data_IF_457955261320
#
_entry.id   IF_457955261320
#
_cell.length_a   1.000
_cell.length_b   1.000
_cell.length_c   1.000
_cell.angle_alpha   90.00
_cell.angle_beta   90.00
_cell.angle_gamma   90.00
#
_symmetry.space_group_name_H-M   'P 1'
#
loop_
_entity.id
_entity.type
_entity.pdbx_description
1 polymer ?
#
# COMPACT_ATOMS: atom_id res chain seq x y z
N UNK A 1 -101.30 -85.82 14.39
CA UNK A 1 -100.43 -85.71 13.46
C UNK A 1 -98.64 -85.70 14.26
N UNK A 2 -97.87 -86.84 14.33
CA UNK A 2 -96.82 -86.69 14.36
C UNK A 2 -96.04 -84.59 14.61
N UNK A 3 -95.58 -84.06 16.12
CA UNK A 3 -95.32 -83.14 15.60
C UNK A 3 -94.07 -82.71 14.76
N UNK A 4 -93.71 -81.79 14.16
CA UNK A 4 -92.85 -81.40 12.86
C UNK A 4 -91.88 -81.65 13.86
N UNK A 5 -90.23 -81.73 12.88
CA UNK A 5 -88.94 -81.61 13.32
C UNK A 5 -88.76 -79.92 13.48
N UNK A 6 -88.30 -79.34 14.59
CA UNK A 6 -87.81 -77.96 14.64
C UNK A 6 -86.55 -77.87 13.78
N UNK A 7 -86.79 -76.97 12.67
CA UNK A 7 -86.35 -76.45 11.87
C UNK A 7 -85.32 -75.20 12.19
N UNK A 8 -85.83 -74.23 12.63
CA UNK A 8 -85.26 -73.45 13.44
C UNK A 8 -85.08 -73.23 15.04
N UNK A 9 -84.35 -72.91 15.59
CA UNK A 9 -83.88 -73.08 16.84
C UNK A 9 -85.00 -72.30 17.95
N UNK A 10 -85.43 -71.34 17.36
CA UNK A 10 -86.96 -70.71 17.98
C UNK A 10 -88.28 -71.19 17.98
N UNK A 11 -88.18 -72.32 16.74
CA UNK A 11 -89.32 -73.13 16.91
C UNK A 11 -89.95 -73.83 17.71
N UNK A 12 -91.25 -73.19 18.46
CA UNK A 12 -92.21 -73.50 19.32
C UNK A 12 -93.29 -74.25 18.83
N UNK A 13 -93.66 -75.95 18.51
CA UNK A 13 -94.88 -76.34 17.99
C UNK A 13 -95.64 -76.29 18.98
N UNK A 14 -96.97 -75.72 19.43
CA UNK A 14 -98.25 -75.83 20.53
C UNK A 14 -98.86 -76.97 19.39
N UNK A 15 -99.56 -77.92 19.87
CA UNK A 15 -100.61 -79.14 19.55
C UNK A 15 -101.82 -77.75 19.36
N UNK A 16 -102.56 -77.34 18.23
CA UNK A 16 -103.77 -77.26 18.58
C UNK A 16 -105.12 -78.01 18.58
N UNK A 17 -105.73 -78.09 19.56
CA UNK A 17 -106.80 -79.05 19.76
C UNK A 17 -107.91 -78.56 18.94
N UNK A 18 -108.24 -77.55 18.31
CA UNK A 18 -109.04 -77.65 17.52
C UNK A 18 -108.87 -77.27 15.97
N UNK A 19 -107.97 -77.50 15.70
CA UNK A 19 -107.74 -77.13 14.30
C UNK A 19 -107.02 -78.86 14.16
N UNK A 20 -106.45 -79.65 14.91
CA UNK A 20 -105.91 -80.95 15.15
C UNK A 20 -104.46 -80.83 13.88
N UNK A 21 -104.08 -79.36 14.42
CA UNK A 21 -103.22 -78.91 13.29
C UNK A 21 -101.52 -78.46 14.94
N UNK A 22 -100.41 -78.98 14.44
CA UNK A 22 -99.42 -77.95 15.00
C UNK A 22 -99.03 -77.07 14.09
N UNK A 23 -98.97 -75.58 15.20
CA UNK A 23 -99.03 -74.07 15.54
C UNK A 23 -97.27 -74.41 15.83
N UNK A 24 -96.27 -73.34 14.94
CA UNK A 24 -95.64 -72.78 15.34
C UNK A 24 -96.01 -71.56 15.86
N UNK A 25 -95.61 -71.78 17.20
CA UNK A 25 -96.09 -70.41 18.21
C UNK A 25 -94.76 -69.75 18.64
N UNK A 26 -93.62 -70.10 18.04
CA UNK A 26 -92.09 -69.55 18.39
C UNK A 26 -91.72 -68.51 17.09
N UNK A 27 -91.40 -67.21 18.01
CA UNK A 27 -90.74 -66.09 17.52
C UNK A 27 -89.36 -65.98 17.61
N UNK A 28 -88.49 -65.93 16.32
CA UNK A 28 -87.00 -65.27 16.10
C UNK A 28 -86.99 -64.11 17.12
N UNK A 29 -86.10 -64.17 18.47
CA UNK A 29 -85.84 -62.72 19.28
C UNK A 29 -85.50 -61.50 18.11
N UNK A 30 -86.30 -60.90 18.53
CA UNK A 30 -86.06 -59.57 17.95
C UNK A 30 -84.51 -58.56 18.10
N UNK A 31 -84.04 -58.46 16.53
CA UNK A 31 -82.32 -58.09 16.39
C UNK A 31 -81.94 -56.62 17.66
N UNK A 32 -81.32 -57.20 18.34
CA UNK A 32 -80.78 -55.67 19.69
C UNK A 32 -80.75 -54.40 18.68
N UNK A 33 -80.90 -53.00 18.91
CA UNK A 33 -80.64 -52.43 18.82
C UNK A 33 -79.34 -51.75 18.47
N UNK A 34 -78.92 -51.14 17.64
CA UNK A 34 -77.17 -50.80 17.29
C UNK A 34 -77.19 -50.01 18.47
N UNK A 35 -76.31 -50.00 19.44
CA UNK A 35 -75.80 -48.72 20.43
C UNK A 35 -74.23 -48.40 19.76
N UNK A 36 -73.09 -49.08 19.55
CA UNK A 36 -72.12 -48.67 18.89
C UNK A 36 -72.16 -48.53 17.15
N UNK A 37 -71.20 -48.00 16.45
CA UNK A 37 -71.91 -47.84 15.15
C UNK A 37 -71.28 -49.39 14.22
N UNK A 38 -70.16 -49.74 14.88
CA UNK A 38 -69.57 -50.72 15.20
C UNK A 38 -70.44 -51.84 15.06
N UNK A 39 -71.14 -51.98 15.25
CA UNK A 39 -72.02 -53.28 16.36
C UNK A 39 -72.77 -54.19 14.85
N UNK A 40 -72.03 -55.52 14.92
CA UNK A 40 -72.62 -56.33 13.64
C UNK A 40 -73.58 -57.54 14.35
N UNK A 41 -75.03 -57.27 14.80
CA UNK A 41 -75.54 -58.30 15.23
C UNK A 41 -75.61 -59.57 14.21
N UNK A 42 -75.00 -61.07 14.82
CA UNK A 42 -75.26 -62.41 13.93
C UNK A 42 -76.12 -63.38 14.26
N UNK A 43 -76.99 -63.36 14.10
CA UNK A 43 -77.93 -64.52 14.66
C UNK A 43 -77.48 -65.67 14.87
N UNK A 44 -77.16 -66.23 16.20
CA UNK A 44 -76.48 -67.34 15.94
C UNK A 44 -77.65 -69.08 16.47
N UNK A 45 -77.63 -69.91 15.27
CA UNK A 45 -78.85 -70.78 15.09
C UNK A 45 -78.62 -71.66 16.24
N UNK A 46 -77.36 -71.90 16.89
CA UNK A 46 -77.29 -73.19 18.22
C UNK A 46 -77.56 -72.71 19.47
N UNK A 47 -77.08 -71.64 19.64
CA UNK A 47 -77.44 -70.57 21.57
C UNK A 47 -79.04 -69.99 21.37
N UNK A 48 -79.33 -69.73 19.77
CA UNK A 48 -80.66 -69.03 19.81
C UNK A 48 -80.44 -67.64 20.06
N UNK A 49 -79.35 -67.10 19.95
CA UNK A 49 -79.43 -65.57 20.79
C UNK A 49 -78.60 -65.08 19.74
N UNK A 50 -78.46 -63.27 19.45
CA UNK A 50 -78.23 -62.62 18.82
C UNK A 50 -76.44 -62.02 19.73
N UNK A 51 -75.32 -62.49 18.87
CA UNK A 51 -74.08 -62.39 18.72
C UNK A 51 -73.74 -61.17 18.42
N UNK A 52 -73.16 -60.49 19.17
CA UNK A 52 -72.53 -58.88 18.36
C UNK A 52 -70.73 -59.43 18.12
N UNK A 53 -70.52 -59.51 16.87
CA UNK A 53 -70.02 -60.18 16.01
C UNK A 53 -68.84 -58.73 15.32
N UNK A 54 -69.35 -57.85 16.24
CA UNK A 54 -68.86 -56.36 15.61
C UNK A 54 -67.49 -56.00 16.70
N UNK A 55 -66.88 -55.47 16.00
CA UNK A 55 -65.15 -54.97 17.08
C UNK A 55 -64.88 -53.76 16.68
N UNK A 56 -64.70 -52.99 17.03
CA UNK A 56 -64.13 -51.43 16.31
C UNK A 56 -63.06 -51.45 16.17
N UNK A 57 -62.85 -50.64 14.98
CA UNK A 57 -61.54 -50.64 14.37
C UNK A 57 -60.56 -50.04 14.74
N UNK A 58 -59.31 -50.55 14.89
CA UNK A 58 -57.89 -50.27 15.79
C UNK A 58 -57.51 -48.88 15.66
N UNK A 59 -57.53 -47.96 16.61
CA UNK A 59 -56.85 -47.04 16.24
C UNK A 59 -55.34 -46.93 15.41
N UNK A 60 -55.84 -46.09 14.31
CA UNK A 60 -53.89 -46.00 13.30
C UNK A 60 -52.88 -45.90 14.32
N UNK A 61 -51.84 -46.03 13.90
CA UNK A 61 -50.35 -45.80 14.40
C UNK A 61 -50.32 -44.52 14.30
N UNK A 62 -49.74 -43.74 14.97
CA UNK A 62 -49.48 -42.44 14.75
C UNK A 62 -47.94 -42.32 13.95
N UNK A 63 -48.17 -41.76 12.71
CA UNK A 63 -47.33 -41.45 12.17
C UNK A 63 -46.44 -40.21 12.26
N UNK A 64 -46.93 -39.04 12.43
CA UNK A 64 -46.24 -38.04 13.19
C UNK A 64 -46.31 -37.61 14.06
N UNK A 65 -45.81 -37.08 14.94
CA UNK A 65 -45.84 -36.36 16.51
C UNK A 65 -47.19 -35.70 16.83
N UNK A 66 -47.69 -34.73 15.48
CA UNK A 66 -49.02 -34.04 15.79
C UNK A 66 -50.10 -34.82 15.33
N UNK A 67 -49.88 -36.07 14.97
CA UNK A 67 -51.47 -36.89 14.86
C UNK A 67 -52.39 -36.65 16.37
N UNK A 68 -53.52 -36.89 15.87
CA UNK A 68 -54.33 -36.93 16.90
C UNK A 68 -55.95 -37.44 16.50
N UNK A 69 -55.80 -38.70 16.41
CA UNK A 69 -56.90 -39.57 16.14
C UNK A 69 -57.88 -39.49 17.18
N UNK A 70 -59.09 -39.12 16.51
CA UNK A 70 -60.44 -39.20 17.33
C UNK A 70 -61.14 -39.78 16.67
N UNK A 71 -61.99 -40.90 17.56
CA UNK A 71 -63.35 -41.67 16.92
C UNK A 71 -64.65 -41.49 16.89
N UNK A 72 -64.85 -41.34 15.45
CA UNK A 72 -66.04 -40.68 14.39
C UNK A 72 -67.14 -41.61 15.27
N UNK A 73 -68.38 -41.40 15.77
CA UNK A 73 -69.03 -42.39 16.27
C UNK A 73 -70.42 -42.16 15.02
N UNK A 74 -70.47 -41.17 14.00
CA UNK A 74 -71.12 -41.05 12.71
C UNK A 74 -70.66 -42.18 12.24
N UNK A 75 -69.37 -41.81 11.40
CA UNK A 75 -68.47 -42.92 10.75
C UNK A 75 -68.33 -43.97 10.71
N UNK A 76 -67.71 -44.29 12.03
CA UNK A 76 -67.30 -45.54 12.28
C UNK A 76 -65.43 -45.62 12.01
N UNK A 77 -65.12 -44.26 11.88
CA UNK A 77 -64.15 -43.95 11.19
C UNK A 77 -63.07 -43.43 12.88
N UNK A 78 -61.49 -43.21 12.56
CA UNK A 78 -60.69 -42.58 12.75
C UNK A 78 -60.28 -41.14 12.31
N UNK A 79 -60.89 -40.33 12.52
CA UNK A 79 -60.11 -38.89 12.09
C UNK A 79 -59.17 -38.33 12.64
N UNK A 80 -57.55 -38.55 11.92
CA UNK A 80 -56.77 -37.43 12.46
C UNK A 80 -57.42 -35.61 12.54
N UNK A 81 -57.40 -35.38 13.38
CA UNK A 81 -57.61 -33.96 14.34
C UNK A 81 -56.13 -33.07 14.29
N UNK A 82 -55.10 -33.94 14.42
CA UNK A 82 -54.11 -33.43 14.24
C UNK A 82 -53.55 -32.50 13.03
N UNK A 83 -52.98 -31.51 13.78
CA UNK A 83 -52.05 -30.17 12.69
C UNK A 83 -50.96 -29.77 13.25
N UNK A 84 -49.77 -29.80 12.48
CA UNK A 84 -48.36 -29.45 12.76
C UNK A 84 -48.59 -28.08 12.61
N UNK A 85 -47.90 -27.33 14.32
CA UNK A 85 -48.06 -25.87 14.37
C UNK A 85 -47.60 -25.22 13.48
N UNK A 86 -48.19 -24.56 13.23
CA UNK A 86 -47.51 -23.26 12.05
C UNK A 86 -45.90 -23.17 12.50
N UNK A 87 -45.38 -22.92 11.03
CA UNK A 87 -44.12 -22.00 11.28
C UNK A 87 -43.79 -20.52 12.14
N UNK A 88 -42.94 -20.49 13.28
CA UNK A 88 -43.07 -19.14 13.65
C UNK A 88 -42.18 -18.25 12.37
N UNK A 89 -42.69 -17.24 12.47
CA UNK A 89 -41.76 -15.79 11.80
C UNK A 89 -40.42 -15.93 12.14
N UNK A 90 -39.63 -16.04 11.62
CA UNK A 90 -38.04 -15.33 12.16
C UNK A 90 -37.45 -14.34 11.27
N UNK A 91 -35.95 -13.58 11.26
CA UNK A 91 -35.89 -13.09 11.03
C UNK A 91 -34.84 -13.41 9.45
N UNK A 92 -34.92 -12.66 8.62
CA UNK A 92 -34.13 -13.25 7.52
C UNK A 92 -33.03 -14.01 7.02
N UNK A 93 -31.95 -13.57 8.70
CA UNK A 93 -30.60 -14.36 8.86
C UNK A 93 -30.63 -15.42 9.56
N UNK A 94 -31.90 -15.66 10.05
CA UNK A 94 -32.17 -16.93 10.91
C UNK A 94 -32.47 -18.23 9.92
N UNK A 95 -32.62 -19.58 10.42
CA UNK A 95 -33.03 -20.37 10.42
C UNK A 95 -33.50 -21.77 11.25
N UNK A 96 -34.81 -22.10 11.25
CA UNK A 96 -35.58 -22.92 12.18
C UNK A 96 -35.79 -24.14 11.49
N UNK A 97 -35.61 -25.18 12.28
CA UNK A 97 -35.54 -26.62 11.61
C UNK A 97 -36.95 -27.35 12.46
N UNK A 98 -37.81 -27.93 12.32
CA UNK A 98 -38.92 -28.58 13.35
C UNK A 98 -38.11 -29.93 13.74
N UNK A 99 -38.78 -29.64 15.46
CA UNK A 99 -37.94 -31.55 16.21
C UNK A 99 -39.17 -32.62 15.92
N UNK A 100 -39.19 -33.21 15.48
CA UNK A 100 -40.38 -34.49 15.16
C UNK A 100 -40.66 -35.48 16.30
N UNK A 101 -39.46 -35.56 17.41
CA UNK A 101 -39.62 -35.66 18.83
C UNK A 101 -40.23 -34.83 19.52
N UNK A 102 -40.31 -33.89 20.06
CA UNK A 102 -40.54 -32.78 21.00
C UNK A 102 -42.12 -32.56 19.89
N UNK A 103 -42.04 -32.41 18.60
CA UNK A 103 -43.13 -32.07 18.46
C UNK A 103 -43.10 -30.29 18.20
N UNK A 104 -42.11 -29.50 18.34
CA UNK A 104 -42.13 -28.56 18.54
C UNK A 104 -40.67 -27.69 17.44
N UNK A 105 -40.89 -26.53 17.18
CA UNK A 105 -39.85 -25.50 16.42
C UNK A 105 -38.43 -25.35 17.36
N UNK A 106 -37.53 -25.94 17.01
CA UNK A 106 -36.01 -25.07 17.14
C UNK A 106 -36.30 -23.88 17.54
N UNK A 107 -35.04 -23.72 18.79
CA UNK A 107 -34.98 -22.24 18.93
C UNK A 107 -34.31 -21.59 17.04
N UNK A 108 -34.95 -20.37 16.61
CA UNK A 108 -33.42 -19.84 15.30
C UNK A 108 -32.45 -19.94 15.62
N UNK A 109 -31.27 -20.21 14.58
CA UNK A 109 -30.34 -20.06 14.41
C UNK A 109 -29.93 -18.98 13.76
N UNK A 110 -28.43 -18.09 13.41
CA UNK A 110 -28.36 -17.75 12.26
C UNK A 110 -27.14 -16.79 13.15
N UNK A 111 -26.25 -15.53 12.15
CA UNK A 111 -25.50 -14.86 12.41
C UNK A 111 -25.92 -13.58 11.87
N UNK A 112 -26.52 -12.88 12.33
CA UNK A 112 -26.36 -11.47 11.25
C UNK A 112 -24.52 -10.55 10.80
N UNK A 113 -24.95 -10.16 9.82
CA UNK A 113 -23.91 -9.73 8.82
C UNK A 113 -23.33 -8.71 10.05
N UNK A 114 -22.38 -8.53 9.84
CA UNK A 114 -21.28 -8.09 11.01
C UNK A 114 -19.64 -7.54 10.04
N UNK A 115 -19.35 -5.98 10.03
CA UNK A 115 -18.55 -6.15 9.56
C UNK A 115 -16.85 -6.20 10.58
N UNK A 116 -16.25 -6.72 10.26
CA UNK A 116 -14.91 -6.44 11.11
C UNK A 116 -13.76 -6.06 10.41
N UNK A 117 -12.76 -4.83 10.79
CA UNK A 117 -11.84 -4.36 9.37
C UNK A 117 -10.59 -4.51 10.40
N UNK A 118 -9.71 -4.54 9.73
CA UNK A 118 -8.45 -4.34 10.25
C UNK A 118 -7.44 -3.39 9.36
N UNK A 119 -6.84 -3.07 10.26
CA UNK A 119 -5.91 -1.37 9.66
C UNK A 119 -4.86 -1.83 8.70
N UNK A 120 -4.22 -1.23 7.97
CA UNK A 120 -3.03 -1.93 6.65
C UNK A 120 -2.30 -0.64 6.81
N UNK A 121 -0.89 -0.79 6.33
CA UNK A 121 0.12 -0.50 5.75
C UNK A 121 0.26 -0.13 4.05
N UNK A 122 0.58 0.62 3.36
CA UNK A 122 0.75 0.56 2.14
C UNK A 122 1.41 1.58 1.79
N UNK A 123 2.34 1.42 0.58
CA UNK A 123 3.26 1.79 -0.38
C UNK A 123 3.33 2.55 -0.99
N UNK A 124 3.31 3.35 -1.67
CA UNK A 124 3.53 4.17 -2.63
C UNK A 124 4.27 3.67 -4.12
N UNK A 125 3.85 3.38 -5.03
CA UNK A 125 5.03 3.26 -6.07
C UNK A 125 5.84 4.15 -7.18
N UNK A 126 6.49 4.17 -7.78
CA UNK A 126 7.14 5.20 -8.47
C UNK A 126 6.25 6.24 -9.09
N UNK A 127 5.18 6.12 -9.53
CA UNK A 127 4.15 6.92 -10.10
C UNK A 127 3.75 7.73 -8.85
N UNK A 128 3.09 7.41 -7.11
CA UNK A 128 3.06 8.06 -6.44
C UNK A 128 1.59 7.74 -6.29
N UNK A 129 1.72 6.04 -6.53
CA UNK A 129 0.07 5.58 -6.03
C UNK A 129 0.49 4.56 -5.84
N UNK A 130 -0.85 4.15 -4.50
CA UNK A 130 -1.16 3.07 -4.25
C UNK A 130 -2.67 2.56 -4.19
N UNK A 131 -2.84 1.44 -4.29
CA UNK A 131 -4.36 0.78 -4.79
C UNK A 131 -4.58 -0.61 -3.36
N UNK A 132 -5.71 -0.60 -3.06
CA UNK A 132 -6.13 -1.79 -2.71
C UNK A 132 -7.43 -2.68 -2.51
N UNK A 133 -7.60 -3.50 -2.34
CA UNK A 133 -8.81 -3.89 -2.38
C UNK A 133 -10.08 -4.27 -1.11
N UNK A 134 -11.19 -4.37 -1.13
CA UNK A 134 -11.90 -4.21 -0.08
C UNK A 134 -11.04 -5.70 1.19
N UNK A 135 -10.88 -6.69 0.64
CA UNK A 135 -10.63 -7.78 0.96
C UNK A 135 -9.06 -7.87 2.23
N UNK A 136 -8.68 -6.43 1.38
CA UNK A 136 -7.23 -6.42 2.41
C UNK A 136 -7.45 -5.60 3.27
N UNK A 137 -8.73 -4.78 4.01
CA UNK A 137 -8.76 -4.18 5.40
C UNK A 137 -10.10 -5.23 6.11
N UNK A 138 -10.28 -5.89 5.24
CA UNK A 138 -11.27 -6.88 6.16
C UNK A 138 -10.39 -8.00 7.06
N UNK A 139 -11.08 -7.64 8.30
CA UNK A 139 -10.58 -8.55 9.58
C UNK A 139 -11.44 -9.70 9.92
N UNK A 140 -11.97 -10.45 8.58
CA UNK A 140 -12.77 -11.54 9.48
C UNK A 140 -14.71 -11.27 9.43
N UNK A 141 -15.18 -10.39 8.30
CA UNK A 141 -16.45 -9.80 8.84
C UNK A 141 -17.12 -11.52 8.48
N UNK A 142 -18.49 -11.26 9.27
CA UNK A 142 -18.96 -12.69 9.05
C UNK A 142 -20.59 -12.20 8.89
N UNK A 143 -21.29 -13.10 8.55
CA UNK A 143 -22.78 -13.05 7.78
C UNK A 143 -23.73 -14.48 6.90
N UNK A 144 -24.78 -14.22 6.47
CA UNK A 144 -25.37 -15.27 6.06
C UNK A 144 -25.27 -15.59 4.35
N UNK A 145 -24.73 -16.57 4.34
CA UNK A 145 -24.79 -16.94 2.71
C UNK A 145 -23.60 -15.90 1.80
N UNK A 146 -23.61 -15.36 0.85
CA UNK A 146 -22.57 -15.26 -0.49
C UNK A 146 -21.97 -13.26 0.70
N UNK A 147 -21.01 -12.93 1.20
CA UNK A 147 -20.69 -11.63 1.15
C UNK A 147 -20.20 -10.89 -0.06
N UNK A 148 -20.67 -9.32 0.14
CA UNK A 148 -20.32 -8.75 -0.71
C UNK A 148 -19.41 -7.99 -0.30
N UNK A 149 -18.17 -7.36 -0.84
CA UNK A 149 -17.50 -6.48 0.25
C UNK A 149 -16.89 -5.07 0.04
N UNK A 150 -17.42 -4.07 -0.25
CA UNK A 150 -17.31 -2.43 -0.64
C UNK A 150 -16.06 -1.82 0.00
N UNK A 151 -15.34 -0.99 -0.41
CA UNK A 151 -14.72 0.38 0.26
C UNK A 151 -15.05 1.29 -0.69
N UNK A 152 -14.88 2.55 0.41
CA UNK A 152 -14.92 4.29 0.41
C UNK A 152 -14.03 4.38 -0.62
N UNK A 153 -12.91 4.06 -0.38
CA UNK A 153 -11.60 4.65 -1.67
C UNK A 153 -10.45 2.68 -1.69
N UNK A 154 -9.99 3.23 -2.88
CA UNK A 154 -9.26 1.96 -3.75
C UNK A 154 -7.96 2.25 -3.89
N UNK A 155 -8.04 3.66 -3.60
CA UNK A 155 -6.69 4.52 -4.84
C UNK A 155 -6.35 5.30 -4.01
N UNK A 156 -4.66 5.41 -3.41
CA UNK A 156 -4.05 6.35 -2.74
C UNK A 156 -3.09 7.14 -3.70
N UNK A 157 -2.78 8.33 -3.40
CA UNK A 157 -1.95 9.06 -4.11
C UNK A 157 -1.04 9.68 -2.90
N UNK A 158 0.14 10.40 -3.43
CA UNK A 158 0.93 10.87 -2.68
C UNK A 158 0.18 12.59 -1.53
N UNK A 159 -0.74 12.94 -2.30
CA UNK A 159 -1.65 13.44 -0.96
C UNK A 159 -2.32 12.80 0.39
N UNK A 160 -2.42 11.73 -0.02
CA UNK A 160 -3.09 10.69 1.12
C UNK A 160 -1.38 9.91 1.99
N UNK A 161 -0.47 10.15 1.81
CA UNK A 161 0.25 10.21 2.46
C UNK A 161 0.00 10.22 4.23
N UNK A 162 0.55 9.20 4.67
CA UNK A 162 -0.62 8.91 6.36
C UNK A 162 -1.51 8.08 7.00
N UNK A 163 -2.16 8.39 7.57
CA UNK A 163 -3.77 7.64 7.81
C UNK A 163 -4.66 8.02 7.65
N UNK A 164 -5.66 7.32 6.71
CA UNK A 164 -6.92 7.42 6.00
C UNK A 164 -8.14 6.52 6.55
N UNK A 165 -8.82 6.79 6.90
CA UNK A 165 -9.94 6.05 7.46
C UNK A 165 -10.90 5.72 5.96
N UNK A 166 -10.92 4.42 6.03
CA UNK A 166 -12.18 3.61 4.87
C UNK A 166 -13.23 2.91 5.46
N UNK A 167 -14.05 3.36 4.90
CA UNK A 167 -15.44 2.69 5.70
C UNK A 167 -15.20 1.20 4.45
N UNK A 168 -14.86 0.56 5.27
CA UNK A 168 -15.69 -1.07 4.64
C UNK A 168 -17.01 -1.26 4.58
N UNK A 169 -17.66 -1.49 3.82
CA UNK A 169 -19.26 -2.37 3.92
C UNK A 169 -19.38 -3.71 3.58
N UNK A 170 -19.93 -4.25 4.57
CA UNK A 170 -20.39 -5.95 4.08
C UNK A 170 -21.60 -5.86 3.93
N UNK A 171 -21.85 -6.59 3.08
CA UNK A 171 -23.69 -7.11 2.50
C UNK A 171 -23.51 -8.17 2.40
N UNK A 172 -24.80 -9.03 2.93
CA UNK A 172 -25.04 -10.39 2.97
C UNK A 172 -26.61 -10.33 1.95
N UNK A 173 -27.44 -11.08 2.03
CA UNK A 173 -28.41 -11.88 1.30
C UNK A 173 -29.76 -10.86 2.15
N UNK A 174 -29.45 -10.92 3.46
CA UNK A 174 -30.38 -10.02 4.58
C UNK A 174 -30.06 -8.78 5.02
N UNK A 175 -28.93 -7.62 5.13
CA UNK A 175 -28.99 -7.04 5.17
C UNK A 175 -27.18 -6.31 5.08
N UNK A 176 -26.95 -5.18 5.90
CA UNK A 176 -25.70 -4.68 5.67
C UNK A 176 -24.85 -4.19 6.70
N UNK A 177 -23.92 -4.13 7.10
CA UNK A 177 -22.95 -3.69 7.94
C UNK A 177 -21.70 -2.89 7.85
N UNK A 178 -21.43 -1.70 8.04
CA UNK A 178 -20.21 -0.89 7.67
C UNK A 178 -19.20 -1.61 8.74
N UNK A 179 -17.45 -1.11 8.93
CA UNK A 179 -16.95 -0.65 9.81
C UNK A 179 -15.46 0.35 9.44
N UNK A 180 -14.85 0.93 10.08
CA UNK A 180 -13.85 1.66 10.30
C UNK A 180 -12.80 0.87 10.24
N UNK A 181 -11.78 1.06 8.78
CA UNK A 181 -10.29 0.74 8.68
C UNK A 181 -9.40 1.43 8.50
N UNK A 182 -8.17 1.61 9.64
CA UNK A 182 -7.13 2.56 9.09
C UNK A 182 -6.22 2.17 8.05
N UNK A 183 -5.54 3.01 7.19
CA UNK A 183 -5.29 2.75 5.78
C UNK A 183 -4.07 3.92 5.91
N UNK A 184 -2.63 3.12 6.45
CA UNK A 184 -1.72 4.43 6.68
C UNK A 184 -0.84 4.12 5.06
N UNK A 185 -0.64 4.85 4.50
CA UNK A 185 -0.13 5.47 3.31
C UNK A 185 1.52 6.02 3.74
N UNK A 186 2.38 4.77 3.36
CA UNK A 186 3.76 5.45 3.44
C UNK A 186 4.13 5.89 1.79
N UNK A 187 4.95 7.00 1.83
CA UNK A 187 5.97 7.07 0.65
C UNK A 187 7.70 6.39 1.03
N UNK A 188 8.00 5.53 0.38
CA UNK A 188 8.99 4.87 0.37
C UNK A 188 10.24 5.18 -0.73
N UNK A 189 9.50 5.74 -1.81
CA UNK A 189 10.68 5.95 -2.58
C UNK A 189 11.21 7.33 -3.27
N UNK A 190 12.43 6.93 -3.14
CA UNK A 190 13.44 8.16 -3.26
C UNK A 190 13.22 9.08 -4.34
N UNK A 191 13.56 9.89 -4.34
CA UNK A 191 13.91 10.80 -5.69
C UNK A 191 14.81 9.94 -6.41
N UNK A 192 14.67 10.52 -8.02
CA UNK A 192 15.70 10.51 -9.06
C UNK A 192 16.12 11.41 -9.20
N UNK A 193 17.58 11.18 -9.10
CA UNK A 193 18.22 12.49 -9.17
C UNK A 193 19.80 12.40 -10.54
N UNK A 194 19.56 14.03 -10.99
CA UNK A 194 20.44 14.01 -12.13
C UNK A 194 21.06 15.65 -11.96
N UNK A 195 22.62 14.80 -11.85
CA UNK A 195 23.39 16.16 -12.03
C UNK A 195 23.47 16.44 -13.47
N UNK A 196 24.45 17.41 -13.39
CA UNK A 196 25.36 18.03 -14.71
C UNK A 196 26.74 18.90 -14.03
N UNK A 197 27.58 18.01 -15.19
CA UNK A 197 28.87 19.21 -14.55
C UNK A 197 29.00 20.71 -15.19
N UNK A 198 29.57 21.32 -14.45
CA UNK A 198 29.71 22.92 -14.60
C UNK A 198 31.21 23.71 -14.65
N UNK A 199 31.07 24.63 -15.00
CA UNK A 199 32.35 25.05 -15.43
C UNK A 199 31.88 26.38 -14.63
N UNK A 200 32.94 27.41 -13.92
CA UNK A 200 32.88 28.37 -12.73
C UNK A 200 34.16 29.29 -13.07
N UNK A 201 34.41 30.51 -13.02
CA UNK A 201 35.65 31.26 -12.67
C UNK A 201 35.26 31.86 -11.27
N UNK A 202 36.94 32.08 -10.58
CA UNK A 202 36.83 32.47 -9.28
C UNK A 202 36.35 34.13 -9.66
N UNK A 203 36.02 35.27 -8.63
CA UNK A 203 35.54 36.46 -8.87
C UNK A 203 36.63 37.10 -8.16
N UNK A 204 36.36 38.57 -8.27
CA UNK A 204 37.76 39.46 -8.22
C UNK A 204 37.97 39.35 -6.66
N UNK A 205 37.46 38.50 -5.58
CA UNK A 205 37.92 38.25 -4.47
C UNK A 205 38.69 36.66 -4.50
N UNK A 206 38.82 36.10 -5.54
CA UNK A 206 39.02 34.76 -5.57
C UNK A 206 38.27 33.82 -5.50
N UNK A 207 36.88 34.20 -4.99
CA UNK A 207 35.90 33.38 -4.44
C UNK A 207 34.80 32.62 -5.46
N UNK A 208 34.55 31.00 -5.76
CA UNK A 208 33.22 31.34 -6.58
C UNK A 208 31.89 30.50 -5.84
N UNK A 209 31.17 31.25 -5.70
CA UNK A 209 29.89 30.07 -5.40
C UNK A 209 28.94 29.59 -6.10
N UNK A 210 28.64 28.29 -5.63
CA UNK A 210 27.48 27.68 -6.51
C UNK A 210 26.38 27.39 -5.87
N UNK A 211 25.25 27.37 -6.81
CA UNK A 211 24.04 26.62 -5.71
C UNK A 211 23.48 25.64 -6.06
N UNK A 212 22.82 24.72 -5.41
CA UNK A 212 22.46 23.07 -5.71
C UNK A 212 21.14 23.55 -7.39
N UNK A 213 20.81 24.37 -7.58
CA UNK A 213 20.01 24.42 -8.93
C UNK A 213 21.37 25.12 -10.03
N UNK A 214 22.36 24.90 -9.89
CA UNK A 214 23.31 24.98 -11.29
C UNK A 214 23.69 23.75 -11.61
N UNK A 215 24.16 22.54 -10.45
CA UNK A 215 24.38 20.90 -11.09
C UNK A 215 23.14 20.62 -11.02
N UNK A 216 22.05 20.75 -10.60
CA UNK A 216 20.70 19.58 -10.76
C UNK A 216 20.37 19.75 -12.17
N UNK A 217 20.53 18.97 -12.73
CA UNK A 217 19.80 18.55 -14.30
C UNK A 217 18.37 18.11 -14.40
N UNK A 218 17.47 18.35 -13.81
CA UNK A 218 15.82 18.14 -13.91
C UNK A 218 15.94 16.90 -12.77
N UNK A 219 16.06 16.90 -11.45
CA UNK A 219 15.80 16.13 -10.26
C UNK A 219 14.62 15.70 -9.99
N UNK A 220 13.72 14.68 -10.29
CA UNK A 220 12.34 14.52 -9.84
C UNK A 220 12.05 13.04 -8.81
N UNK A 221 10.69 13.45 -8.30
CA UNK A 221 9.97 12.74 -7.70
C UNK A 221 8.45 12.95 -7.92
N UNK A 222 7.65 11.53 -7.61
CA UNK A 222 6.44 11.56 -7.75
C UNK A 222 5.38 12.51 -6.72
N UNK A 223 6.22 12.49 -5.68
CA UNK A 223 5.63 13.41 -4.43
C UNK A 223 6.17 14.73 -3.86
N UNK A 224 6.93 14.78 -4.86
CA UNK A 224 7.56 16.14 -5.01
C UNK A 224 9.19 16.32 -4.17
N UNK A 225 10.22 16.94 -4.47
CA UNK A 225 10.81 17.38 -3.82
C UNK A 225 10.77 18.85 -2.60
N UNK A 226 11.69 18.44 -1.51
CA UNK A 226 11.59 19.43 -0.17
C UNK A 226 12.88 19.96 -0.27
N UNK A 227 13.82 19.91 -0.40
CA UNK A 227 14.95 20.27 -0.42
C UNK A 227 16.54 19.65 -1.52
N UNK A 228 17.14 21.00 -1.49
CA UNK A 228 18.61 20.42 -2.29
C UNK A 228 19.88 20.75 -1.29
N UNK A 229 20.74 20.35 -1.59
CA UNK A 229 22.39 20.81 -0.75
C UNK A 229 23.21 19.93 -1.27
N UNK A 230 23.99 20.77 -1.15
CA UNK A 230 25.67 20.11 -1.71
C UNK A 230 26.41 20.01 -0.74
N UNK A 231 27.53 18.87 -0.76
CA UNK A 231 28.79 19.48 0.07
C UNK A 231 29.53 20.35 -0.15
N UNK A 232 30.09 20.82 -0.83
CA UNK A 232 30.75 21.63 -1.50
C UNK A 232 29.92 22.74 -2.27
N UNK A 233 29.77 24.16 -1.84
CA UNK A 233 29.27 25.41 -2.50
C UNK A 233 29.94 26.34 -2.89
N UNK A 234 31.21 26.98 -2.28
CA UNK A 234 32.24 27.45 -1.97
C UNK A 234 33.86 26.90 -2.23
N UNK A 235 33.98 27.87 -3.45
CA UNK A 235 35.70 27.33 -4.39
C UNK A 235 36.52 28.83 -4.23
N UNK A 236 37.92 27.99 -3.88
CA UNK A 236 38.96 29.49 -4.07
C UNK A 236 40.28 29.21 -4.21
N UNK A 237 41.31 29.72 -4.43
CA UNK A 237 42.27 29.26 -5.07
C UNK A 237 42.61 27.91 -5.24
N UNK A 238 42.48 27.22 -4.25
CA UNK A 238 43.60 25.90 -3.93
C UNK A 238 42.30 25.00 -4.45
N UNK A 239 40.96 25.12 -5.42
CA UNK A 239 39.80 24.28 -5.81
C UNK A 239 39.82 24.71 -7.35
N UNK A 240 41.33 25.57 -8.30
CA UNK A 240 41.24 25.33 -9.25
C UNK A 240 41.63 23.68 -9.99
N UNK A 241 40.74 23.80 -11.03
CA UNK A 241 40.77 22.60 -11.92
C UNK A 241 39.05 21.72 -11.43
N UNK A 242 39.03 20.28 -11.85
CA UNK A 242 38.05 19.54 -11.00
C UNK A 242 37.56 19.58 -9.93
N UNK A 243 36.80 19.75 -9.41
CA UNK A 243 36.54 19.49 -8.38
C UNK A 243 34.82 18.46 -8.01
N UNK A 244 35.32 17.21 -7.68
CA UNK A 244 33.96 16.45 -7.45
C UNK A 244 32.65 16.94 -6.04
N UNK A 245 31.52 17.10 -6.79
CA UNK A 245 30.38 17.88 -6.01
C UNK A 245 29.42 16.74 -5.66
N UNK A 246 29.17 16.62 -4.64
CA UNK A 246 27.65 15.77 -4.31
C UNK A 246 26.31 16.47 -4.25
N UNK A 247 25.84 16.21 -5.31
CA UNK A 247 24.48 17.03 -4.64
C UNK A 247 23.27 15.88 -4.16
N UNK A 248 22.57 16.40 -3.21
CA UNK A 248 21.93 15.68 -2.43
C UNK A 248 20.24 16.22 -2.38
N UNK A 249 19.23 15.33 -2.47
CA UNK A 249 17.94 15.49 -2.91
C UNK A 249 17.31 14.66 -1.80
N UNK A 250 16.46 15.65 -1.58
CA UNK A 250 15.58 15.08 -0.34
C UNK A 250 13.84 15.24 -0.82
N UNK A 251 13.24 14.23 -0.49
CA UNK A 251 11.58 14.51 -1.17
C UNK A 251 10.85 15.29 0.32
N UNK A 252 9.77 14.85 -0.26
CA UNK A 252 8.75 15.52 1.22
C UNK A 252 8.33 14.46 2.13
N UNK A 253 8.86 13.67 1.70
CA UNK A 253 8.68 12.31 2.99
C UNK A 253 9.53 12.37 3.45
N UNK A 254 10.89 12.84 3.49
CA UNK A 254 12.36 12.44 3.79
C UNK A 254 13.20 11.46 3.44
N UNK A 255 12.87 10.79 1.83
CA UNK A 255 13.63 9.90 0.84
C UNK A 255 14.61 10.51 0.64
N UNK A 256 16.00 10.13 0.49
CA UNK A 256 16.96 10.93 -0.39
C UNK A 256 17.51 10.06 -1.04
N UNK A 257 18.41 10.89 -2.24
CA UNK A 257 19.59 10.07 -3.22
C UNK A 257 20.09 11.44 -3.60
N UNK A 258 21.11 10.77 -4.32
CA UNK A 258 22.22 11.29 -4.31
C UNK A 258 22.80 11.43 -5.70
N UNK A 259 23.76 12.50 -6.50
CA UNK A 259 24.43 11.82 -7.53
C UNK A 259 25.83 12.95 -7.65
N UNK A 260 27.09 12.52 -7.64
CA UNK A 260 28.07 13.71 -8.24
C UNK A 260 28.30 14.05 -9.81
N UNK A 261 28.58 15.58 -9.13
CA UNK A 261 28.98 15.92 -10.55
C UNK A 261 30.18 16.81 -10.21
N UNK A 262 31.06 17.25 -11.56
CA UNK A 262 32.82 17.59 -11.88
C UNK A 262 32.14 19.33 -11.95
N UNK A 263 32.86 20.20 -10.96
CA UNK A 263 32.88 21.28 -10.92
C UNK A 263 34.49 21.91 -11.22
N UNK A 264 34.22 22.23 -12.90
CA UNK A 264 35.30 22.83 -13.15
C UNK A 264 35.63 24.21 -12.55
N UNK A 265 36.75 24.30 -11.84
CA UNK A 265 37.25 25.82 -11.57
C UNK A 265 38.23 26.39 -12.24
N UNK A 266 37.64 27.93 -12.86
CA UNK A 266 38.84 28.07 -14.07
C UNK A 266 39.34 29.59 -13.36
N UNK A 267 40.06 30.31 -13.66
CA UNK A 267 40.62 31.92 -13.17
C UNK A 267 40.76 32.81 -13.80
N UNK A 268 40.04 33.82 -13.00
CA UNK A 268 39.92 34.98 -14.62
C UNK A 268 40.98 35.68 -15.52
N UNK A 269 40.23 35.75 -16.73
CA UNK A 269 40.92 35.66 -17.68
C UNK A 269 42.25 35.13 -18.02
N UNK A 270 42.07 34.15 -17.76
CA UNK A 270 43.61 33.26 -18.24
C UNK A 270 44.85 33.37 -17.37
N UNK A 271 44.68 33.92 -16.26
CA UNK A 271 46.01 34.84 -15.50
C UNK A 271 45.37 34.25 -13.99
N UNK A 272 45.90 33.02 -13.23
CA UNK A 272 45.99 32.57 -11.96
C UNK A 272 46.24 34.21 -11.51
N UNK A 273 44.98 34.12 -10.77
CA UNK A 273 44.77 35.57 -9.82
C UNK A 273 46.03 36.13 -8.36
N UNK A 274 46.55 34.76 -7.99
CA UNK A 274 47.17 35.17 -7.24
C UNK A 274 49.24 35.69 -8.56
N UNK A 275 49.13 35.67 -9.29
CA UNK A 275 49.53 36.78 -9.86
C UNK A 275 50.42 37.86 -9.92
N UNK A 276 50.91 38.04 -9.24
CA UNK A 276 51.48 39.95 -8.98
C UNK A 276 53.36 39.78 -9.31
N UNK A 277 53.22 40.41 -10.53
CA UNK A 277 54.40 41.24 -10.33
C UNK A 277 54.97 42.21 -9.74
N UNK A 278 55.75 42.05 -8.51
CA UNK A 278 56.04 43.10 -8.44
C UNK A 278 57.24 44.16 -8.69
N UNK A 279 56.79 45.28 -8.54
CA UNK A 279 57.62 46.21 -9.43
C UNK A 279 59.11 47.16 -8.96
N UNK A 280 59.71 46.87 -7.55
CA UNK A 280 60.75 47.01 -7.05
C UNK A 280 61.46 45.71 -5.99
N UNK A 281 63.04 46.01 -6.69
CA UNK A 281 63.72 45.30 -5.47
C UNK A 281 64.65 45.78 -5.40
N UNK A 282 66.05 45.14 -4.00
CA UNK A 282 66.80 45.62 -3.58
C UNK A 282 67.85 44.86 -3.18
N UNK A 283 68.80 44.33 -4.51
CA UNK A 283 69.46 43.48 -4.73
C UNK A 283 70.95 43.60 -3.98
N UNK A 284 70.90 43.89 -2.39
CA UNK A 284 71.38 44.24 -1.40
C UNK A 284 72.30 43.56 -0.41
N UNK A 285 71.87 42.10 -0.90
CA UNK A 285 72.14 41.03 0.48
C UNK A 285 71.76 41.59 1.86
N UNK A 286 71.15 42.09 1.62
CA UNK A 286 70.09 42.02 3.56
C UNK A 286 69.50 41.09 3.54
N UNK A 287 68.76 40.39 2.93
CA UNK A 287 67.61 38.79 3.19
C UNK A 287 66.62 39.04 2.38
N UNK A 288 66.34 40.67 2.02
CA UNK A 288 64.89 41.28 2.25
C UNK A 288 64.86 41.82 0.61
N UNK A 289 63.68 41.25 -0.18
CA UNK A 289 63.35 41.38 -1.33
C UNK A 289 64.88 41.61 -2.53
N UNK A 290 66.09 40.84 -2.39
CA UNK A 290 67.16 40.52 -3.05
C UNK A 290 66.98 40.56 -4.34
N UNK A 291 65.84 39.45 -4.56
CA UNK A 291 65.32 38.96 -6.22
C UNK A 291 64.11 39.72 -6.76
N UNK A 292 64.60 39.77 -7.94
CA UNK A 292 63.02 40.15 -8.88
C UNK A 292 61.94 39.40 -8.22
N UNK A 293 61.18 39.25 -7.67
CA UNK A 293 59.77 38.27 -6.93
C UNK A 293 58.48 38.39 -8.04
N UNK A 294 57.78 37.07 -8.14
CA UNK A 294 56.57 36.91 -9.05
C UNK A 294 55.80 35.97 -8.08
N UNK A 295 55.18 36.15 -7.62
CA UNK A 295 54.22 35.80 -6.40
C UNK A 295 53.43 34.51 -7.83
N UNK A 296 53.57 33.42 -7.66
CA UNK A 296 53.02 32.65 -7.82
C UNK A 296 52.99 31.98 -9.77
N UNK A 297 55.02 32.85 -9.72
CA UNK A 297 55.54 32.19 -10.85
C UNK A 297 56.29 30.39 -11.12
N UNK A 298 55.84 29.90 -10.25
CA UNK A 298 55.29 28.21 -9.99
C UNK A 298 54.52 27.65 -10.69
N UNK A 299 53.11 28.41 -11.02
CA UNK A 299 52.25 27.95 -11.84
C UNK A 299 52.26 27.71 -13.30
N UNK A 300 53.55 28.66 -13.92
CA UNK A 300 53.50 28.89 -14.98
C UNK A 300 55.44 28.34 -15.29
N UNK A 301 54.92 26.71 -15.31
CA UNK A 301 56.66 26.13 -15.69
C UNK A 301 57.12 26.30 -16.87
N UNK A 302 56.21 26.84 -17.79
CA UNK A 302 56.97 27.46 -19.53
C UNK A 302 57.05 28.56 -19.36
N UNK A 303 57.11 29.55 -18.44
CA UNK A 303 57.36 31.02 -18.14
C UNK A 303 58.50 31.26 -18.98
N UNK A 304 58.51 32.99 -19.60
CA UNK A 304 59.53 33.23 -20.35
C UNK A 304 59.69 34.57 -19.36
N UNK A 305 61.08 35.15 -18.71
CA UNK A 305 60.90 36.78 -18.34
C UNK A 305 62.11 37.14 -19.08
N UNK A 306 61.94 38.39 -19.60
CA UNK A 306 62.97 39.16 -20.20
C UNK A 306 63.37 40.65 -19.61
N UNK A 307 63.94 41.47 -19.50
CA UNK A 307 64.22 42.78 -18.81
C UNK A 307 65.67 43.88 -19.80
N UNK A 308 64.58 44.79 -19.86
CA UNK A 308 65.58 45.77 -20.64
C UNK A 308 65.33 46.99 -20.28
N UNK A 309 66.73 47.51 -19.95
CA UNK A 309 67.08 49.05 -19.78
C UNK A 309 66.46 49.78 -20.58
N UNK A 310 66.12 51.02 -20.14
CA UNK A 310 65.45 52.66 -20.69
C UNK A 310 65.70 52.86 -22.29
N UNK A 311 67.24 52.45 -22.92
CA UNK A 311 67.38 52.11 -24.09
C UNK A 311 66.54 51.46 -25.37
N UNK A 312 65.73 50.50 -24.67
CA UNK A 312 65.27 49.04 -25.07
C UNK A 312 66.12 47.64 -25.26
N UNK A 313 67.23 47.87 -24.81
CA UNK A 313 68.33 46.72 -24.96
C UNK A 313 67.55 45.98 -24.03
N UNK A 314 68.40 44.45 -24.19
CA UNK A 314 67.82 43.43 -23.48
C UNK A 314 68.77 43.39 -22.42
N UNK A 315 68.26 43.18 -20.96
CA UNK A 315 69.74 43.17 -20.23
C UNK A 315 69.87 41.58 -19.28
N UNK A 316 68.50 41.09 -19.48
CA UNK A 316 68.08 39.65 -18.53
C UNK A 316 67.89 38.98 -19.66
N UNK A 317 67.52 37.61 -19.56
CA UNK A 317 66.22 37.17 -20.12
C UNK A 317 66.57 35.68 -19.15
N UNK A 318 65.74 34.80 -18.97
CA UNK A 318 65.41 33.45 -18.59
C UNK A 318 64.19 32.82 -19.25
N UNK A 319 64.44 31.38 -19.21
CA UNK A 319 63.11 30.79 -19.40
C UNK A 319 62.87 29.70 -17.79
N UNK A 320 61.65 29.53 -18.18
CA UNK A 320 61.31 29.19 -16.81
C UNK A 320 61.85 29.84 -15.34
N UNK A 321 61.56 31.09 -15.56
CA UNK A 321 62.09 31.89 -14.61
C UNK A 321 60.36 31.70 -13.19
N UNK A 322 62.04 31.34 -12.01
CA UNK A 322 61.66 30.98 -10.78
C UNK A 322 62.45 32.19 -9.35
N UNK A 323 61.95 33.33 -9.65
CA UNK A 323 62.59 34.15 -8.44
C UNK A 323 63.93 33.92 -8.10
N UNK A 324 65.19 33.93 -9.28
CA UNK A 324 66.33 34.19 -8.81
C UNK A 324 67.09 35.05 -8.89
N UNK A 325 66.49 36.22 -10.20
CA UNK A 325 67.43 37.40 -10.50
C UNK A 325 67.68 38.61 -9.74
N UNK A 326 68.98 38.94 -9.54
CA UNK A 326 69.83 39.51 -8.39
C UNK A 326 70.03 41.11 -9.08
N UNK A 327 69.30 41.07 -9.92
CA UNK A 327 69.96 42.52 -10.89
C UNK A 327 71.21 42.11 -11.77
N UNK A 328 71.86 40.87 -11.69
CA UNK A 328 72.76 40.92 -12.84
C UNK A 328 72.23 40.81 -14.43
N UNK A 329 73.18 41.17 -14.93
CA UNK A 329 73.20 41.38 -16.73
C UNK A 329 73.44 39.99 -16.98
N UNK A 330 72.59 39.44 -18.17
CA UNK A 330 73.29 37.51 -18.83
C UNK A 330 72.81 37.83 -19.87
N UNK A 331 72.74 39.02 -20.55
CA UNK A 331 72.35 39.16 -22.29
C UNK A 331 73.51 40.65 -22.18
N UNK A 332 74.19 40.45 -23.74
CA UNK A 332 75.90 41.06 -23.73
C UNK A 332 75.76 42.67 -24.52
N UNK A 333 74.86 42.86 -24.56
CA UNK A 333 74.95 44.29 -25.85
C UNK A 333 74.90 45.29 -25.54
N UNK A 334 74.95 46.09 -23.95
CA UNK A 334 75.20 46.99 -23.74
C UNK A 334 76.15 47.35 -22.43
N UNK A 335 75.75 46.05 -21.46
CA UNK A 335 76.88 45.91 -20.18
C UNK A 335 77.04 44.76 -20.03
N UNK A 336 78.47 44.43 -19.14
CA UNK A 336 79.63 43.65 -18.93
C UNK A 336 78.28 42.49 -18.80
N UNK A 337 78.57 41.30 -19.94
CA UNK A 337 77.78 39.94 -19.42
C UNK A 337 78.53 39.87 -17.72
N UNK A 338 77.53 39.49 -17.14
CA UNK A 338 77.49 39.47 -15.36
C UNK A 338 77.94 40.38 -14.61
N UNK A 339 77.41 41.62 -14.76
CA UNK A 339 77.81 42.55 -13.99
C UNK A 339 76.65 43.20 -13.45
N UNK A 340 76.56 43.87 -12.66
CA UNK A 340 75.24 44.13 -11.76
C UNK A 340 74.92 45.55 -12.31
N UNK A 341 73.44 45.18 -12.69
CA UNK A 341 73.21 46.74 -13.14
C UNK A 341 72.85 47.74 -12.46
N UNK A 342 73.23 48.58 -13.11
CA UNK A 342 72.95 50.40 -12.29
C UNK A 342 71.17 50.64 -11.15
N UNK A 343 71.54 51.14 -10.32
CA UNK A 343 70.12 51.26 -9.84
C UNK A 343 69.38 52.18 -10.94
N UNK A 344 68.00 52.12 -11.49
CA UNK A 344 67.33 52.67 -12.21
C UNK A 344 65.99 51.75 -12.62
N UNK A 345 65.29 52.19 -13.29
CA UNK A 345 64.13 51.65 -13.93
C UNK A 345 64.45 50.74 -14.84
N UNK A 346 63.69 49.71 -15.36
CA UNK A 346 63.68 49.16 -16.21
C UNK A 346 62.65 48.43 -16.56
N UNK A 347 62.34 47.69 -17.90
CA UNK A 347 61.24 47.06 -18.13
C UNK A 347 61.19 45.92 -18.16
N UNK A 348 60.01 45.10 -18.23
CA UNK A 348 59.76 43.40 -18.20
C UNK A 348 58.95 43.22 -19.34
N UNK A 349 59.11 42.22 -19.95
CA UNK A 349 58.08 41.29 -21.02
C UNK A 349 58.30 40.21 -20.31
N UNK A 350 57.14 39.53 -19.46
CA UNK A 350 56.82 37.76 -19.05
C UNK A 350 55.67 37.13 -19.57
N UNK A 351 56.62 36.53 -20.18
CA UNK A 351 55.13 35.48 -21.29
C UNK A 351 54.92 34.36 -20.34
N UNK A 352 53.80 34.04 -19.85
CA UNK A 352 53.23 32.79 -19.37
C UNK A 352 53.32 31.83 -19.77
N UNK A 353 53.93 31.07 -21.22
CA UNK A 353 54.29 29.82 -21.96
C UNK A 353 52.56 29.36 -21.79
N UNK A 354 51.37 29.67 -22.04
CA UNK A 354 50.09 29.15 -21.91
C UNK A 354 49.71 29.98 -22.96
N UNK A 355 50.10 30.88 -23.96
CA UNK A 355 49.45 31.10 -25.45
C UNK A 355 48.93 32.41 -25.09
N UNK A 356 48.42 32.90 -23.57
CA UNK A 356 48.03 34.36 -23.20
C UNK A 356 49.21 35.31 -23.87
N UNK A 357 48.41 36.65 -24.05
CA UNK A 357 49.37 37.76 -24.43
C UNK A 357 50.58 38.30 -23.54
N UNK A 358 51.49 38.39 -23.31
CA UNK A 358 52.77 38.28 -22.38
C UNK A 358 52.41 39.74 -21.58
N UNK A 359 52.60 39.77 -20.53
CA UNK A 359 52.66 41.17 -19.35
C UNK A 359 53.69 41.70 -19.62
N UNK A 360 53.54 42.71 -19.51
CA UNK A 360 54.19 44.08 -19.39
C UNK A 360 54.22 45.03 -18.65
N UNK A 361 55.86 45.50 -18.03
CA UNK A 361 55.41 46.68 -17.06
C UNK A 361 56.82 47.14 -16.85
N UNK A 362 56.82 47.99 -15.78
CA UNK A 362 58.41 48.57 -15.11
C UNK A 362 58.47 48.01 -13.94
N UNK A 363 59.94 47.71 -13.51
CA UNK A 363 60.67 47.53 -12.44
C UNK A 363 61.84 48.05 -11.73
N UNK A 364 61.79 48.45 -10.93
CA UNK A 364 63.03 49.60 -10.44
C UNK A 364 63.90 48.67 -9.45
N UNK A 365 65.84 48.84 -9.93
CA UNK A 365 65.95 48.39 -9.20
C UNK A 365 66.65 49.38 -8.31
N UNK A 366 66.90 49.12 -7.11
CA UNK A 366 67.80 50.05 -6.03
C UNK A 366 68.78 49.09 -4.74
N UNK A 367 69.35 49.66 -4.14
CA UNK A 367 70.84 49.38 -3.92
C UNK A 367 70.85 49.94 -2.43
#
# INVERSE_FOLDING_TARGET
PTEPAKVNCWDNFVFNTETCQWDNTGVQPTEPAKVNCWDNFVFNTETCQWDNTGVQPTEPAKVNCWDNFVFNTETCQWDNTGVQPQQPIIECWQQITFNFETCQWNAPTGTQVKAVCKSITVELNNQGTATITPSMIDGGSVGTGTLTLTASKLTFTCADVGTNKVTLTVTDSCGTSTCEAIVTVVDKVAPTVFCQNITVELDQNNIAVITPQMIDNGSFDACGIASYSLDIDTFGFEDIGDNPVVLTVTDVNGNVSTCTAIVTVGSVGGVAACLTIFNEFSPNQDGYNDYFYIKCVELYPNNRLEVFNRWGNKVYEKQNYNNTWDGTANTGNVINKNAKLPVGTYYYVFDLGDGTKPLSGWLYIQR
#
